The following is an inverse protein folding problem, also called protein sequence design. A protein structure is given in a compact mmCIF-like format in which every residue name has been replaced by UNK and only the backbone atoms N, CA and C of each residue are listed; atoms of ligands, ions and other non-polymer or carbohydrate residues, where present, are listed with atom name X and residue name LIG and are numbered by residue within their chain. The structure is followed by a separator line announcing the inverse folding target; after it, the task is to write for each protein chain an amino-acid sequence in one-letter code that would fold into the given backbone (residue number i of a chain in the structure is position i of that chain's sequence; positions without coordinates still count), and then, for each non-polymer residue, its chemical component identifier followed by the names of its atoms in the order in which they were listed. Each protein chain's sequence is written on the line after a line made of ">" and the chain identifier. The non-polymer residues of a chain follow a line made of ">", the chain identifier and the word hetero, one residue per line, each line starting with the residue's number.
data_IF_345973483683
#
_entry.id   IF_345973483683
#
_cell.length_a   1.000
_cell.length_b   1.000
_cell.length_c   1.000
_cell.angle_alpha   90.00
_cell.angle_beta   90.00
_cell.angle_gamma   90.00
#
_symmetry.space_group_name_H-M   'P 1'
#
loop_
_entity.id
_entity.type
_entity.pdbx_description
1 polymer ?
#
# COMPACT_ATOMS: atom_id res chain seq x y z
N UNK A 1 10.12 -7.07 -3.56
CA UNK A 1 8.52 -6.22 -3.17
C UNK A 1 9.21 -5.23 -3.79
N UNK A 2 7.46 -4.48 -4.45
CA UNK A 2 7.58 -3.03 -5.68
C UNK A 2 6.37 -2.71 -4.21
N UNK A 3 5.86 -1.26 -4.58
CA UNK A 3 5.04 -0.63 -4.30
C UNK A 3 4.62 -0.13 -5.23
N UNK A 4 3.09 0.13 -5.07
CA UNK A 4 2.01 0.53 -6.13
C UNK A 4 0.98 1.67 -5.23
N UNK A 5 0.79 2.94 -5.61
CA UNK A 5 -0.02 3.77 -5.61
C UNK A 5 -0.93 3.89 -6.58
N UNK A 6 -2.64 4.08 -6.28
CA UNK A 6 -4.06 3.78 -6.48
C UNK A 6 -3.68 5.70 -5.82
N UNK A 7 -3.84 6.63 -6.84
CA UNK A 7 -4.62 8.09 -6.97
C UNK A 7 -5.27 8.62 -7.60
N UNK A 8 -5.70 7.59 -8.61
CA UNK A 8 -7.00 8.10 -9.68
C UNK A 8 -8.43 7.50 -9.55
N UNK A 9 -8.22 6.85 -8.59
CA UNK A 9 -9.47 6.40 -8.06
C UNK A 9 -10.20 6.80 -6.70
N UNK A 10 -11.62 6.11 -6.46
CA UNK A 10 -12.37 6.71 -5.70
C UNK A 10 -11.79 6.97 -4.28
N UNK A 11 -10.81 5.94 -4.00
CA UNK A 11 -9.56 5.60 -3.13
C UNK A 11 -8.52 5.67 -2.72
N UNK A 12 -7.79 6.68 -2.56
CA UNK A 12 -6.02 6.47 -2.64
C UNK A 12 -5.80 5.43 -1.69
N UNK A 13 -4.76 4.60 -2.42
CA UNK A 13 -4.17 3.61 -1.57
C UNK A 13 -2.69 3.45 -2.07
N UNK A 14 -1.79 3.27 -1.10
CA UNK A 14 -0.54 2.95 -1.20
C UNK A 14 -0.37 1.03 -0.31
N UNK A 15 -0.17 0.23 -1.74
CA UNK A 15 -0.16 -1.45 -1.36
C UNK A 15 1.60 -1.94 -2.32
N UNK A 16 2.30 -3.02 -1.14
CA UNK A 16 3.18 -3.39 -1.53
C UNK A 16 2.85 -4.74 -1.88
N UNK A 17 3.66 -5.10 -2.80
CA UNK A 17 3.17 -6.19 -3.72
C UNK A 17 4.47 -6.96 -4.41
N UNK A 18 5.04 -8.25 -5.16
CA UNK A 18 5.59 -8.98 -5.77
C UNK A 18 5.40 -8.11 -7.10
N UNK A 19 4.07 -8.03 -7.75
CA UNK A 19 4.17 -7.56 -9.18
C UNK A 19 2.75 -6.43 -8.93
N UNK A 20 2.18 -6.18 -10.52
CA UNK A 20 1.10 -4.96 -10.44
C UNK A 20 0.03 -5.59 -9.56
N UNK A 21 -0.73 -6.57 -10.83
CA UNK A 21 -1.78 -8.08 -10.48
C UNK A 21 -2.11 -8.11 -8.91
N UNK A 22 -0.92 -9.01 -8.29
CA UNK A 22 -1.08 -9.21 -6.78
C UNK A 22 -1.56 -7.46 -6.00
N UNK A 23 -0.94 -6.63 -6.40
CA UNK A 23 -1.17 -4.96 -6.04
C UNK A 23 -2.99 -4.79 -6.41
N UNK A 24 -3.40 -4.97 -7.77
CA UNK A 24 -4.36 -4.31 -7.86
C UNK A 24 -6.05 -5.71 -7.29
N UNK A 25 -4.83 -6.93 -6.99
CA UNK A 25 -5.94 -7.80 -5.78
C UNK A 25 -6.35 -7.11 -4.54
N UNK A 26 -4.86 -6.85 -4.28
CA UNK A 26 -5.24 -5.94 -2.76
C UNK A 26 -5.96 -4.55 -2.56
N UNK A 27 -5.92 -3.70 -3.96
CA UNK A 27 -6.93 -3.08 -3.92
C UNK A 27 -8.20 -3.19 -3.84
N UNK A 28 -8.55 -4.07 -4.86
CA UNK A 28 -10.31 -4.36 -4.81
C UNK A 28 -10.30 -5.29 -3.85
N UNK A 29 -9.54 -6.18 -2.99
CA UNK A 29 -10.26 -7.04 -1.93
C UNK A 29 -10.41 -6.10 -0.77
N UNK A 30 -9.69 -4.91 -0.39
CA UNK A 30 -9.65 -4.48 0.65
C UNK A 30 -10.39 -2.69 0.49
N UNK A 31 -9.96 -2.34 -0.58
CA UNK A 31 -10.01 -0.67 -0.31
C UNK A 31 -11.52 -0.38 -0.94
N UNK A 32 -11.72 -0.65 -2.55
CA UNK A 32 -13.15 -0.25 -3.12
C UNK A 32 -13.32 -1.67 -3.74
N UNK A 33 -14.64 -1.76 -3.34
CA UNK A 33 -15.82 -2.85 -4.13
C UNK A 33 -16.24 -2.57 -5.21
N UNK A 34 -14.97 -2.75 -6.35
CA UNK A 34 -15.23 -2.17 -7.58
C UNK A 34 -15.62 -3.72 -8.78
N UNK A 35 -16.66 -3.28 -9.18
CA UNK A 35 -17.25 -3.88 -10.21
C UNK A 35 -16.11 -4.62 -11.23
N UNK A 36 -16.02 -6.24 -11.81
CA UNK A 36 -15.78 -6.69 -12.69
C UNK A 36 -15.24 -5.90 -13.78
N UNK A 37 -16.03 -4.94 -13.94
CA UNK A 37 -16.06 -4.00 -15.52
C UNK A 37 -15.28 -2.99 -15.24
N UNK A 38 -14.89 -2.84 -14.06
CA UNK A 38 -13.75 -1.27 -14.00
C UNK A 38 -12.59 -1.94 -13.06
N UNK A 39 -12.26 -3.23 -13.47
CA UNK A 39 -10.83 -3.48 -13.17
C UNK A 39 -9.66 -3.47 -13.72
N UNK A 40 -10.10 -2.42 -14.74
CA UNK A 40 -8.78 -1.59 -15.90
C UNK A 40 -8.18 -0.83 -14.86
N UNK A 41 -7.76 -0.99 -13.71
CA UNK A 41 -6.82 -0.36 -12.64
C UNK A 41 -5.21 -0.09 -13.19
N UNK A 42 -4.36 0.77 -13.21
CA UNK A 42 -3.17 1.13 -14.00
C UNK A 42 -2.63 1.68 -12.17
N UNK A 43 -1.96 1.19 -11.43
CA UNK A 43 -1.18 2.06 -10.25
C UNK A 43 -0.05 2.48 -11.03
N UNK A 44 0.45 3.19 -10.11
CA UNK A 44 2.22 3.93 -10.62
C UNK A 44 3.12 3.47 -9.55
N UNK A 45 3.69 2.43 -10.27
CA UNK A 45 4.75 1.67 -9.39
C UNK A 45 5.68 2.83 -8.85
N UNK A 46 5.93 2.86 -7.95
CA UNK A 46 7.03 4.18 -6.79
C UNK A 46 7.64 3.46 -6.11
N UNK A 47 8.99 4.28 -6.13
CA UNK A 47 10.00 3.62 -5.22
C UNK A 47 10.17 3.72 -3.92
N UNK A 48 10.49 2.52 -3.09
CA UNK A 48 10.44 2.74 -1.72
C UNK A 48 10.79 3.67 -0.77
N UNK A 49 11.47 4.51 -1.44
CA UNK A 49 11.56 6.19 -1.01
C UNK A 49 10.47 7.21 -0.70
N UNK A 50 9.66 7.09 -2.07
CA UNK A 50 8.62 7.73 -2.26
C UNK A 50 7.52 7.27 -1.12
N UNK A 51 7.43 5.97 -1.32
CA UNK A 51 6.53 4.96 -0.62
C UNK A 51 6.61 5.61 1.01
N UNK A 52 7.91 4.96 1.71
CA UNK A 52 7.79 6.16 3.01
C UNK A 52 7.65 7.16 3.22
N UNK A 53 7.71 8.45 1.79
CA UNK A 53 7.71 10.05 2.13
C UNK A 53 6.04 9.92 2.21
N UNK A 54 5.25 9.10 1.16
CA UNK A 54 4.05 8.92 1.51
C UNK A 54 3.35 8.59 3.12
N UNK A 55 3.90 7.93 3.21
CA UNK A 55 3.77 7.02 4.71
C UNK A 55 3.58 8.03 5.77
N UNK A 56 4.89 8.35 5.77
CA UNK A 56 5.06 9.39 6.84
C UNK A 56 4.54 10.79 7.27
N UNK A 57 3.91 11.00 5.88
CA UNK A 57 3.19 12.68 5.54
C UNK A 57 1.31 11.96 6.15
N UNK A 58 1.02 11.18 5.97
CA UNK A 58 -0.02 10.43 5.79
C UNK A 58 -0.30 10.22 7.92
N UNK A 59 -1.83 10.67 8.47
CA UNK A 59 -2.35 10.62 9.45
C UNK A 59 -2.18 8.97 10.12
N UNK A 60 -1.49 8.59 10.69
CA UNK A 60 -1.91 7.16 11.04
C UNK A 60 -1.86 7.04 12.44
N UNK A 61 -3.34 6.29 12.79
CA UNK A 61 -3.74 6.03 13.95
C UNK A 61 -2.74 5.21 15.25
N UNK A 62 -2.15 5.89 16.11
CA UNK A 62 -1.55 5.71 17.02
C UNK A 62 0.30 6.32 16.21
N UNK A 63 0.41 6.59 15.53
CA UNK A 63 2.05 7.21 15.07
C UNK A 63 1.71 8.57 15.16
N UNK A 64 2.34 9.34 16.33
CA UNK A 64 2.43 10.85 16.24
C UNK A 64 3.51 11.30 15.71
N UNK A 65 4.76 10.74 15.49
CA UNK A 65 6.21 11.28 15.07
C UNK A 65 6.44 10.48 13.79
N UNK A 66 7.46 11.17 12.90
CA UNK A 66 7.94 10.98 11.91
C UNK A 66 8.91 9.67 12.26
N UNK A 67 9.44 9.73 13.44
CA UNK A 67 10.16 8.48 13.63
C UNK A 67 9.68 7.26 13.93
N UNK A 68 8.41 7.21 14.45
CA UNK A 68 7.83 6.27 15.00
C UNK A 68 6.84 5.36 13.24
N UNK A 69 6.59 6.39 12.78
CA UNK A 69 5.74 6.83 11.41
C UNK A 69 6.63 5.63 10.45
N UNK A 70 8.17 5.49 11.02
CA UNK A 70 9.27 5.62 10.04
C UNK A 70 9.79 4.03 10.28
N UNK A 71 9.55 4.35 11.77
CA UNK A 71 10.02 2.52 12.24
C UNK A 71 8.80 1.58 11.92
N UNK A 72 6.99 1.96 11.96
CA UNK A 72 6.07 1.27 11.58
C UNK A 72 6.40 0.80 10.10
N UNK A 73 6.39 1.86 9.46
CA UNK A 73 6.95 1.31 7.74
C UNK A 73 7.63 0.26 7.55
N UNK A 74 9.56 0.48 8.28
CA UNK A 74 10.17 -0.82 8.19
C UNK A 74 9.45 -2.19 8.73
N UNK A 75 8.95 -1.61 9.84
CA UNK A 75 8.29 -3.08 10.41
C UNK A 75 7.47 -3.89 9.67
N UNK A 76 6.56 -3.33 9.31
CA UNK A 76 5.37 -3.26 7.85
C UNK A 76 6.24 -4.32 7.00
N UNK A 77 7.55 -3.72 6.42
CA UNK A 77 7.83 -4.56 5.46
C UNK A 77 8.50 -5.74 5.92
N UNK A 78 9.29 -5.94 6.69
CA UNK A 78 10.16 -6.85 7.19
C UNK A 78 8.90 -7.82 7.74
N UNK A 79 7.74 -7.98 7.85
CA UNK A 79 6.64 -8.73 8.35
C UNK A 79 6.20 -9.38 7.09
N UNK A 80 6.19 -8.35 6.19
CA UNK A 80 5.34 -9.17 4.97
C UNK A 80 6.63 -9.97 3.88
N UNK A 81 7.66 -9.27 3.81
CA UNK A 81 8.45 -9.95 3.10
C UNK A 81 8.46 -11.93 3.84
N UNK A 82 8.39 -11.56 5.15
CA UNK A 82 8.41 -13.16 6.11
C UNK A 82 6.99 -13.76 5.41
N UNK A 83 6.23 -13.24 5.35
CA UNK A 83 4.47 -14.03 4.92
C UNK A 83 4.51 -14.25 3.29
N UNK A 84 5.26 -13.42 3.12
CA UNK A 84 5.50 -13.83 1.47
C UNK A 84 6.15 -15.02 1.37
N UNK A 85 7.41 -14.45 1.86
CA UNK A 85 8.67 -16.17 1.71
C UNK A 85 7.78 -17.34 1.75
N UNK A 86 6.78 -17.22 2.80
CA UNK A 86 5.74 -18.65 3.04
C UNK A 86 4.75 -18.62 2.18
N UNK A 87 4.35 -17.53 1.52
CA UNK A 87 3.58 -17.99 0.11
C UNK A 87 2.16 -17.76 0.98
N UNK A 88 2.20 -16.68 2.07
CA UNK A 88 0.56 -16.54 2.58
C UNK A 88 0.23 -15.19 2.14
N UNK A 89 0.44 -14.43 2.20
CA UNK A 89 0.10 -13.48 1.56
C UNK A 89 0.75 -12.45 0.36
N UNK A 90 -0.05 -12.18 -0.96
CA UNK A 90 0.61 -11.81 -2.18
C UNK A 90 0.55 -10.10 -1.99
N UNK A 91 0.13 -9.73 -1.24
CA UNK A 91 -0.13 -8.05 -0.96
C UNK A 91 0.20 -7.38 0.59
N UNK A 92 0.37 -6.10 0.60
CA UNK A 92 0.48 -5.47 1.90
C UNK A 92 0.13 -3.98 1.64
N UNK A 93 -1.14 -4.07 2.44
CA UNK A 93 -2.21 -2.28 2.31
C UNK A 93 -1.65 -1.99 3.38
N UNK A 94 -0.76 -0.57 3.22
CA UNK A 94 -0.09 0.54 3.93
C UNK A 94 -0.71 1.54 4.36
N UNK A 95 -1.54 1.92 3.21
CA UNK A 95 -3.01 3.22 3.61
C UNK A 95 -3.85 2.95 2.79
N UNK A 96 -4.91 3.38 3.55
CA UNK A 96 -6.48 3.87 2.63
C UNK A 96 -6.77 4.88 2.84
N UNK A 97 -7.41 5.91 2.36
CA UNK A 97 -7.90 7.14 2.23
C UNK A 97 -6.80 8.20 2.06
N UNK A 98 -7.13 9.48 0.46
CA UNK A 98 -6.13 10.07 -0.08
C UNK A 98 -6.02 11.39 0.92
N UNK A 99 -6.08 11.80 1.98
CA UNK A 99 -5.88 12.52 2.92
C UNK A 99 -4.62 13.15 2.73
N UNK A 100 -3.27 13.24 1.86
CA UNK A 100 -2.90 13.90 1.84
C UNK A 100 -3.17 15.63 1.96
N UNK A 101 -3.81 15.98 3.03
CA UNK A 101 -4.21 17.29 3.14
C UNK A 101 -3.04 17.89 4.05
#
# INVERSE_FOLDING_TARGET
>A
MKFYEFDKYEYYALIGAENEDNAIVGYIEVVADIEEEEKNLYPNEISIKEALKRYVKATIEGCETEKEKTRDFHKQISNFEKYVSKGIEPYIVFLIDGGLY
#
